data_IF_558831128936
#
_entry.id   IF_558831128936
#
_cell.length_a   1.000
_cell.length_b   1.000
_cell.length_c   1.000
_cell.angle_alpha   90.00
_cell.angle_beta   90.00
_cell.angle_gamma   90.00
#
_symmetry.space_group_name_H-M   'P 1'
#
loop_
_entity.id
_entity.type
_entity.pdbx_description
1 polymer ?
#
# COMPACT_ATOMS: atom_id res chain seq x y z
N UNK A 1 -16.96 11.57 14.82
CA UNK A 1 -15.60 11.27 14.09
C UNK A 1 -15.65 11.19 13.11
N UNK A 2 -14.90 12.43 12.57
CA UNK A 2 -14.88 12.46 10.61
C UNK A 2 -13.10 11.93 10.38
N UNK A 3 -13.77 11.24 8.97
CA UNK A 3 -12.33 10.55 8.41
C UNK A 3 -12.11 10.73 7.18
N UNK A 4 -11.05 10.65 6.17
CA UNK A 4 -11.51 10.37 4.67
C UNK A 4 -11.16 9.32 4.02
N UNK A 5 -11.81 8.78 2.84
CA UNK A 5 -12.05 8.02 2.86
C UNK A 5 -12.04 7.84 0.89
N UNK A 6 -10.69 6.71 0.26
CA UNK A 6 -11.15 6.89 -1.33
C UNK A 6 -12.15 5.65 -1.68
N UNK A 7 -13.12 5.53 -2.27
CA UNK A 7 -13.59 4.72 -2.99
C UNK A 7 -13.65 4.24 -4.67
N UNK A 8 -13.17 3.28 -4.91
CA UNK A 8 -13.31 2.87 -6.10
C UNK A 8 -13.92 1.42 -7.20
N UNK A 9 -14.46 1.33 -8.29
CA UNK A 9 -15.02 0.91 -8.83
C UNK A 9 -14.66 0.84 -10.14
N UNK A 10 -14.49 -0.97 -10.60
CA UNK A 10 -14.48 -1.32 -11.94
C UNK A 10 -15.23 -2.52 -12.72
N UNK A 11 -15.24 -1.78 -13.98
CA UNK A 11 -16.42 -2.94 -14.62
C UNK A 11 -15.75 -4.25 -15.31
N UNK A 12 -16.45 -5.06 -14.95
CA UNK A 12 -16.03 -6.00 -15.66
C UNK A 12 -14.03 -6.73 -14.95
N UNK A 13 -14.15 -5.99 -13.81
CA UNK A 13 -13.06 -5.94 -12.79
C UNK A 13 -13.44 -7.01 -11.45
N UNK A 14 -12.30 -8.08 -11.46
CA UNK A 14 -12.71 -9.07 -10.29
C UNK A 14 -11.60 -8.88 -9.21
N UNK A 15 -11.10 -9.57 -8.11
CA UNK A 15 -10.65 -9.25 -6.84
C UNK A 15 -8.96 -9.18 -7.31
N UNK A 16 -8.77 -10.04 -8.21
CA UNK A 16 -7.39 -9.97 -8.71
C UNK A 16 -6.74 -8.59 -9.35
N UNK A 17 -7.84 -7.84 -10.43
CA UNK A 17 -7.68 -6.66 -11.19
C UNK A 17 -7.67 -5.64 -9.65
N UNK A 18 -8.32 -5.57 -8.83
CA UNK A 18 -8.35 -4.32 -8.14
C UNK A 18 -7.27 -4.30 -6.93
N UNK A 19 -6.45 -5.92 -6.77
CA UNK A 19 -5.48 -6.01 -6.11
C UNK A 19 -4.24 -5.56 -6.95
N UNK A 20 -4.52 -5.33 -8.22
CA UNK A 20 -3.08 -5.20 -9.18
C UNK A 20 -3.11 -3.39 -9.28
N UNK A 21 -4.03 -3.27 -9.54
CA UNK A 21 -4.53 -1.50 -8.95
C UNK A 21 -4.10 -0.94 -7.79
N UNK A 22 -4.62 -1.55 -6.29
CA UNK A 22 -3.77 -0.76 -5.33
C UNK A 22 -2.53 -0.96 -5.20
N UNK A 23 -1.76 -1.91 -5.45
CA UNK A 23 -0.30 -1.94 -5.43
C UNK A 23 0.01 -1.40 -6.57
N UNK A 24 0.10 -0.95 -7.67
CA UNK A 24 -0.16 0.41 -8.70
C UNK A 24 0.21 1.22 -8.32
N UNK A 25 -1.00 1.42 -7.25
CA UNK A 25 -1.51 2.81 -7.14
C UNK A 25 -0.32 3.14 -5.56
N UNK A 26 -0.15 2.76 -4.65
CA UNK A 26 0.78 2.83 -3.50
C UNK A 26 2.10 3.03 -3.99
N UNK A 27 2.56 2.16 -4.76
CA UNK A 27 4.02 2.02 -5.41
C UNK A 27 4.20 3.07 -5.96
N UNK A 28 3.61 3.72 -6.87
CA UNK A 28 3.57 4.94 -7.50
C UNK A 28 3.68 6.04 -6.97
N UNK A 29 2.64 6.37 -5.78
CA UNK A 29 2.57 7.05 -5.42
C UNK A 29 3.58 7.47 -3.80
N UNK A 30 4.33 6.17 -3.83
CA UNK A 30 5.63 6.19 -2.77
C UNK A 30 6.69 6.71 -3.53
N UNK A 31 6.87 6.31 -4.39
CA UNK A 31 7.76 6.53 -6.01
C UNK A 31 8.34 8.01 -6.23
N UNK A 32 6.49 8.49 -5.90
CA UNK A 32 6.36 10.29 -6.58
C UNK A 32 6.64 11.29 -5.92
N UNK A 33 6.28 10.55 -4.02
CA UNK A 33 6.22 11.47 -3.08
C UNK A 33 7.23 11.25 -2.13
N UNK A 34 8.21 10.15 -2.39
CA UNK A 34 9.16 10.10 -1.13
C UNK A 34 10.65 9.82 -1.64
N UNK A 35 10.26 8.91 -3.15
CA UNK A 35 11.51 8.64 -4.01
C UNK A 35 11.81 7.45 -3.74
N UNK A 36 10.98 6.73 -2.74
CA UNK A 36 11.85 5.00 -2.28
C UNK A 36 11.07 4.29 -2.28
N UNK A 37 10.51 3.02 -2.25
CA UNK A 37 9.60 1.64 -1.95
C UNK A 37 9.80 1.40 -0.71
N UNK A 38 11.70 2.01 -0.13
CA UNK A 38 11.19 1.10 1.22
C UNK A 38 11.63 2.52 2.15
N UNK A 39 10.44 2.42 3.21
CA UNK A 39 10.21 3.53 4.44
C UNK A 39 10.21 3.12 5.31
N UNK A 40 11.21 3.97 6.05
CA UNK A 40 11.41 3.69 7.57
C UNK A 40 10.26 4.63 8.36
N UNK A 41 9.61 3.64 9.58
CA UNK A 41 9.03 4.12 10.24
C UNK A 41 9.35 4.35 11.71
N UNK A 42 9.41 5.70 11.95
CA UNK A 42 9.89 6.49 13.23
C UNK A 42 9.11 6.40 14.26
N UNK A 43 9.16 6.42 15.51
CA UNK A 43 8.62 6.78 16.54
C UNK A 43 8.89 8.36 17.06
N UNK A 44 8.22 8.88 17.75
CA UNK A 44 8.20 10.23 18.02
C UNK A 44 9.51 10.63 18.62
N UNK A 45 10.60 10.33 18.88
CA UNK A 45 11.65 10.50 19.12
C UNK A 45 12.69 10.30 18.24
N UNK A 46 12.50 10.03 16.88
CA UNK A 46 13.10 9.62 15.83
C UNK A 46 13.66 8.29 15.43
N UNK A 47 13.60 7.51 16.55
CA UNK A 47 14.22 6.34 16.22
C UNK A 47 13.50 5.08 15.25
N UNK A 48 13.99 4.50 14.38
CA UNK A 48 13.36 3.80 13.41
C UNK A 48 12.82 2.58 13.97
N UNK A 49 11.27 2.29 13.88
CA UNK A 49 10.99 1.50 14.62
C UNK A 49 10.77 -0.07 14.12
N UNK A 50 10.46 0.09 12.46
CA UNK A 50 10.45 -0.70 11.45
C UNK A 50 10.68 -0.31 10.02
N UNK A 51 11.01 -1.07 9.42
CA UNK A 51 11.35 -0.88 7.59
C UNK A 51 10.25 -1.32 6.82
N UNK A 52 9.60 -0.47 5.76
CA UNK A 52 8.51 -1.52 5.12
C UNK A 52 9.15 -1.78 3.78
N UNK A 53 9.28 -2.44 3.23
CA UNK A 53 9.39 -2.80 1.63
C UNK A 53 8.25 -2.43 1.14
N UNK A 54 7.59 -1.78 0.60
CA UNK A 54 6.62 -1.39 -0.70
C UNK A 54 6.79 -2.61 -1.92
N UNK A 55 7.65 -2.60 -2.20
CA UNK A 55 8.53 -3.32 -3.66
C UNK A 55 7.42 -4.40 -4.26
N UNK A 56 6.74 -4.48 -4.96
CA UNK A 56 6.13 -5.73 -5.90
C UNK A 56 7.15 -6.91 -6.05
N UNK A 57 5.92 -8.57 -6.40
CA UNK A 57 4.67 -8.39 -5.50
C UNK A 57 4.91 -8.53 -4.72
N UNK A 58 3.31 -8.31 -3.70
CA UNK A 58 3.31 -8.10 -2.29
C UNK A 58 2.80 -9.62 -2.17
N UNK A 59 3.14 -9.83 -0.84
CA UNK A 59 2.60 -11.51 -0.33
C UNK A 59 1.43 -11.40 -0.30
N UNK A 60 0.98 -12.49 -1.00
CA UNK A 60 -0.81 -12.68 -0.75
C UNK A 60 -0.89 -13.79 0.15
N UNK A 61 -2.08 -14.13 1.11
CA UNK A 61 -2.54 -15.05 1.70
C UNK A 61 -3.95 -15.21 1.65
N UNK A 62 -4.45 -16.42 1.66
CA UNK A 62 -5.66 -16.71 1.58
C UNK A 62 -6.71 -16.43 3.00
N UNK A 63 -7.94 -16.14 3.13
CA UNK A 63 -8.62 -16.19 4.08
C UNK A 63 -8.75 -17.29 4.85
N UNK A 64 -8.27 -17.11 6.02
CA UNK A 64 -8.30 -18.61 6.70
C UNK A 64 -9.98 -18.81 7.37
N UNK A 65 -11.10 -19.10 6.85
CA UNK A 65 -12.33 -19.30 7.60
C UNK A 65 -12.54 -20.52 8.22
#
# INVERSE_FOLDING_TARGET
PEFTMLEAYQAYGDYQSMMDLVQGMITHVAEKVLGTLVIEHKNRDGEITRTIDLTPPWKTVPYKT
#
